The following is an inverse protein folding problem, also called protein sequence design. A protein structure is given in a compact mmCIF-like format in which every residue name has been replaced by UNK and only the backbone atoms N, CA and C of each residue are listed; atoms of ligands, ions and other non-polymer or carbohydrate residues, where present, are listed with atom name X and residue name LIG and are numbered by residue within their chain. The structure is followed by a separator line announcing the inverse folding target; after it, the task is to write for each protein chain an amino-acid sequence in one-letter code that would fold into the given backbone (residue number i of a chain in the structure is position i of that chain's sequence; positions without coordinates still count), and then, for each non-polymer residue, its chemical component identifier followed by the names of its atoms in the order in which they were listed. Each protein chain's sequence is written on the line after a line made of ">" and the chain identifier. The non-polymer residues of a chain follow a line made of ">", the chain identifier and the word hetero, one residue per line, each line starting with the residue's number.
data_IF_543129866444
#
_entry.id   IF_543129866444
#
_cell.length_a   1.000
_cell.length_b   1.000
_cell.length_c   1.000
_cell.angle_alpha   90.00
_cell.angle_beta   90.00
_cell.angle_gamma   90.00
#
_symmetry.space_group_name_H-M   'P 1'
#
loop_
_entity.id
_entity.type
_entity.pdbx_description
1 polymer ?
#
# COMPACT_ATOMS: atom_id res chain seq x y z
N UNK A 1 -4.26 14.29 9.96
CA UNK A 1 -3.12 15.07 9.39
C UNK A 1 -2.65 13.81 8.66
N UNK A 2 -2.91 14.16 7.39
CA UNK A 2 -2.61 12.83 6.21
C UNK A 2 -1.46 13.51 5.15
N UNK A 3 -0.76 12.32 5.13
CA UNK A 3 0.77 12.51 4.18
C UNK A 3 0.55 12.82 3.03
N UNK A 4 1.24 13.74 2.00
CA UNK A 4 0.60 13.10 0.69
C UNK A 4 2.70 12.62 0.40
N UNK A 5 2.62 11.92 0.42
CA UNK A 5 4.34 11.20 -0.12
C UNK A 5 3.64 10.41 -1.64
N UNK A 6 4.91 10.68 -2.46
CA UNK A 6 5.11 10.03 -3.88
C UNK A 6 5.85 9.15 -3.62
N UNK A 7 5.11 7.66 -4.04
CA UNK A 7 5.92 6.68 -4.16
C UNK A 7 6.60 6.25 -5.46
N UNK A 8 7.47 5.55 -5.59
CA UNK A 8 8.65 5.36 -6.31
C UNK A 8 8.50 3.90 -7.23
N UNK A 9 8.12 4.70 -8.71
CA UNK A 9 8.25 3.67 -9.77
C UNK A 9 9.67 3.84 -10.30
N UNK A 10 10.21 2.36 -10.20
CA UNK A 10 11.95 2.60 -10.02
C UNK A 10 11.99 2.38 -11.30
N UNK A 11 12.03 3.62 -12.31
CA UNK A 11 12.20 3.54 -13.86
C UNK A 11 11.66 3.98 -14.89
N UNK A 12 10.21 4.18 -14.11
CA UNK A 12 9.38 5.06 -15.14
C UNK A 12 9.46 6.37 -14.38
N UNK A 13 9.59 6.33 -13.15
CA UNK A 13 9.67 7.62 -12.45
C UNK A 13 10.79 8.65 -12.74
N UNK A 14 12.17 7.60 -13.14
CA UNK A 14 13.33 8.57 -13.75
C UNK A 14 12.80 9.00 -14.75
N UNK A 15 12.10 8.98 -15.72
CA UNK A 15 11.86 9.55 -16.83
C UNK A 15 10.63 10.25 -16.56
N UNK A 16 9.62 10.53 -15.63
CA UNK A 16 9.11 11.99 -15.61
C UNK A 16 9.75 12.79 -14.81
N UNK A 17 10.53 12.59 -13.49
CA UNK A 17 11.29 13.73 -13.31
C UNK A 17 12.32 14.45 -13.98
N UNK A 18 12.53 13.55 -14.96
CA UNK A 18 13.02 13.48 -16.03
C UNK A 18 12.73 14.67 -16.35
N UNK A 19 11.32 14.33 -16.90
CA UNK A 19 10.56 15.94 -17.81
C UNK A 19 9.95 16.49 -16.81
N UNK A 20 10.97 17.77 -16.85
CA UNK A 20 10.86 18.93 -16.33
C UNK A 20 10.10 19.45 -15.25
N UNK A 21 8.75 18.73 -14.62
CA UNK A 21 7.58 19.14 -14.48
C UNK A 21 7.07 18.21 -13.36
N UNK A 22 8.06 17.10 -12.81
CA UNK A 22 7.20 15.88 -12.17
C UNK A 22 7.58 16.41 -10.38
N UNK A 23 8.82 17.29 -10.16
CA UNK A 23 9.13 17.68 -9.08
C UNK A 23 8.92 18.73 -8.26
N UNK A 24 8.79 19.04 -7.07
CA UNK A 24 8.41 20.34 -6.11
C UNK A 24 9.67 21.16 -6.03
N UNK A 25 10.31 21.88 -6.82
CA UNK A 25 11.54 22.79 -6.48
C UNK A 25 10.47 23.83 -6.12
N UNK A 26 11.26 24.49 -5.20
CA UNK A 26 11.54 26.62 -4.76
C UNK A 26 11.46 27.22 -6.37
N UNK A 27 10.86 27.93 -6.59
CA UNK A 27 10.71 28.77 -8.09
C UNK A 27 11.25 29.78 -7.58
N UNK A 28 11.06 30.58 -6.36
CA UNK A 28 10.94 31.97 -6.16
C UNK A 28 11.18 32.26 -4.38
N UNK A 29 12.21 32.39 -3.90
CA UNK A 29 12.32 32.78 -2.59
C UNK A 29 12.08 34.26 -2.24
N UNK A 30 10.47 34.62 -1.42
CA UNK A 30 10.73 35.92 -1.07
C UNK A 30 10.61 36.25 0.51
N UNK A 31 10.65 37.28 1.08
CA UNK A 31 10.60 37.69 2.02
C UNK A 31 9.40 37.16 2.99
N UNK A 32 8.31 36.62 3.00
CA UNK A 32 7.53 36.45 3.62
C UNK A 32 7.80 34.95 3.70
N UNK A 33 8.03 34.38 2.31
CA UNK A 33 7.83 32.44 2.04
C UNK A 33 8.57 32.62 0.90
N UNK A 34 8.21 31.31 0.32
CA UNK A 34 8.61 30.32 -0.94
C UNK A 34 7.54 30.54 -2.00
N UNK A 35 7.69 30.47 -2.80
CA UNK A 35 7.06 29.48 -4.21
C UNK A 35 7.29 28.69 -4.69
N UNK A 36 6.28 27.59 -4.83
CA UNK A 36 6.06 26.01 -4.86
C UNK A 36 5.91 25.84 -6.58
N UNK A 37 6.51 25.20 -7.41
CA UNK A 37 5.25 24.66 -8.75
C UNK A 37 5.78 23.36 -9.11
N UNK A 38 5.21 22.54 -9.74
CA UNK A 38 5.17 20.95 -10.08
C UNK A 38 4.18 20.37 -9.88
N UNK A 39 4.57 18.84 -9.70
CA UNK A 39 3.11 17.71 -9.00
C UNK A 39 4.09 16.75 -7.81
N UNK A 40 3.03 15.99 -7.26
CA UNK A 40 3.10 14.90 -7.07
C UNK A 40 2.12 13.90 -7.14
N UNK A 41 2.74 12.68 -7.68
CA UNK A 41 1.53 11.33 -7.96
C UNK A 41 1.24 10.86 -6.76
N UNK A 42 0.41 9.75 -6.77
CA UNK A 42 -0.04 9.04 -5.59
C UNK A 42 0.35 9.52 -4.56
N UNK A 43 -0.62 10.77 -4.66
CA UNK A 43 -0.81 11.20 -3.02
C UNK A 43 -2.53 11.34 -2.39
N UNK A 44 -2.08 9.86 -1.71
CA UNK A 44 -3.57 9.30 -1.11
C UNK A 44 -3.99 10.13 -0.03
N UNK A 45 -5.53 10.33 -0.33
CA UNK A 45 -6.50 11.08 0.95
C UNK A 45 -5.99 12.41 0.45
N UNK A 46 -5.21 13.10 -0.25
CA UNK A 46 -4.61 14.41 -0.30
C UNK A 46 -6.12 15.47 -0.65
N UNK A 47 -7.23 14.69 -1.33
CA UNK A 47 -8.32 15.78 -1.91
C UNK A 47 -9.46 16.23 -0.60
N UNK A 48 -8.95 14.76 0.24
CA UNK A 48 -9.91 14.71 1.81
C UNK A 48 -9.44 15.20 2.84
N UNK A 49 -8.02 15.90 2.89
CA UNK A 49 -7.60 15.92 4.03
C UNK A 49 -7.55 17.69 4.22
N UNK A 50 -7.31 17.62 5.20
CA UNK A 50 -7.20 19.61 5.76
C UNK A 50 -6.32 20.34 5.47
N UNK A 51 -4.81 19.48 5.69
CA UNK A 51 -3.08 19.54 5.56
C UNK A 51 -2.65 19.12 5.07
N UNK A 52 -1.82 19.45 3.74
CA UNK A 52 -0.68 18.77 3.34
C UNK A 52 0.50 18.78 3.95
N UNK A 53 1.40 17.80 4.51
CA UNK A 53 2.79 17.45 4.67
C UNK A 53 3.42 17.28 3.70
N UNK A 54 4.14 17.92 3.12
CA UNK A 54 4.90 17.69 1.73
C UNK A 54 6.31 17.51 1.94
N UNK A 55 7.07 16.89 2.07
CA UNK A 55 8.41 16.22 1.73
C UNK A 55 9.25 15.67 0.64
N UNK A 56 10.67 15.83 0.54
CA UNK A 56 11.49 15.46 -0.02
C UNK A 56 11.11 13.68 -0.34
N UNK A 57 11.28 13.43 -1.32
CA UNK A 57 11.19 11.53 -2.09
C UNK A 57 12.75 10.85 -1.59
N UNK A 58 13.43 11.42 -1.71
CA UNK A 58 15.01 10.51 -1.87
C UNK A 58 16.20 11.72 -1.11
N UNK A 59 16.83 10.87 -1.30
CA UNK A 59 18.72 12.20 -0.72
C UNK A 59 18.57 13.02 -1.97
N UNK A 60 19.01 14.08 -1.64
CA UNK A 60 19.15 14.77 -2.55
C UNK A 60 20.48 15.78 -2.70
N UNK A 61 21.34 16.19 -3.96
CA UNK A 61 22.60 16.30 -3.78
C UNK A 61 23.04 18.07 -3.48
N UNK A 62 24.06 18.72 -3.58
CA UNK A 62 24.56 19.91 -3.45
C UNK A 62 23.38 20.65 -4.41
N UNK A 63 23.23 20.21 -6.00
CA UNK A 63 23.02 21.07 -6.82
C UNK A 63 21.65 20.77 -7.27
N UNK A 64 20.48 20.20 -6.13
CA UNK A 64 19.52 19.66 -6.49
C UNK A 64 18.82 20.66 -4.90
N UNK A 65 19.70 21.54 -3.84
CA UNK A 65 19.08 22.07 -3.28
C UNK A 65 17.24 22.64 -3.11
N UNK A 66 17.22 23.16 -4.56
CA UNK A 66 15.67 24.06 -4.55
C UNK A 66 14.94 22.66 -4.53
N UNK A 67 15.29 21.39 -4.80
CA UNK A 67 14.13 20.43 -4.39
C UNK A 67 14.27 19.74 -2.74
N UNK A 68 15.06 19.86 -2.48
CA UNK A 68 15.02 19.96 -1.07
C UNK A 68 14.26 20.74 0.16
N UNK A 69 12.84 20.80 0.36
CA UNK A 69 12.48 21.62 0.69
C UNK A 69 10.78 20.50 1.01
N UNK A 70 10.51 20.57 2.44
CA UNK A 70 9.68 20.17 3.74
C UNK A 70 8.67 21.14 3.91
N UNK A 71 7.20 21.50 4.21
CA UNK A 71 6.64 21.93 4.17
C UNK A 71 5.04 21.36 4.71
N UNK A 72 4.29 22.47 5.23
CA UNK A 72 2.80 22.05 5.20
C UNK A 72 2.00 23.21 4.32
N UNK A 73 0.79 22.30 4.19
CA UNK A 73 -0.49 23.69 3.97
C UNK A 73 -1.53 23.01 3.89
N UNK A 74 -2.55 24.22 3.93
CA UNK A 74 -4.10 23.60 3.98
C UNK A 74 -4.45 23.22 2.71
N UNK A 75 -5.38 22.93 2.81
CA UNK A 75 -5.89 22.05 1.14
C UNK A 75 -6.60 22.71 0.10
N UNK A 76 -7.12 24.05 0.70
CA UNK A 76 -7.80 24.87 -0.12
C UNK A 76 -6.62 25.95 -0.31
N UNK A 77 -5.40 25.74 -0.07
CA UNK A 77 -4.32 26.97 -0.50
C UNK A 77 -4.29 27.35 -2.10
N UNK A 78 -4.20 28.85 -2.30
CA UNK A 78 -4.60 29.66 -3.84
C UNK A 78 -3.72 28.58 -4.86
N UNK A 79 -3.77 27.90 -5.80
CA UNK A 79 -2.39 27.39 -6.73
C UNK A 79 -2.94 25.79 -6.29
N UNK A 80 -2.81 24.98 -5.22
CA UNK A 80 -3.07 23.76 -5.10
C UNK A 80 -4.15 23.12 -6.25
N UNK A 81 -4.41 22.21 -6.56
CA UNK A 81 -5.10 21.60 -7.59
C UNK A 81 -4.96 19.95 -7.37
N UNK A 82 -6.36 19.03 -7.21
CA UNK A 82 -6.47 17.88 -7.47
C UNK A 82 -6.61 17.43 -8.42
N UNK A 83 -6.17 16.17 -8.79
CA UNK A 83 -7.01 15.50 -10.04
C UNK A 83 -7.40 13.85 -9.50
N UNK A 84 -8.30 13.72 -9.14
CA UNK A 84 -8.43 12.30 -8.73
C UNK A 84 -8.76 10.87 -9.47
N UNK A 85 -8.24 9.97 -8.94
CA UNK A 85 -8.53 8.95 -10.08
C UNK A 85 -10.26 8.37 -9.72
N UNK A 86 -10.60 8.54 -10.65
CA UNK A 86 -12.12 7.79 -11.27
C UNK A 86 -12.10 6.42 -10.38
N UNK A 87 -13.48 6.02 -9.60
CA UNK A 87 -13.63 5.21 -9.11
C UNK A 87 -14.08 4.45 -9.87
N UNK A 88 -13.91 3.32 -10.84
CA UNK A 88 -14.65 2.93 -11.81
C UNK A 88 -15.60 2.03 -11.43
N UNK A 89 -15.86 1.89 -10.86
CA UNK A 89 -16.71 0.09 -10.61
C UNK A 89 -18.14 0.29 -9.40
N UNK A 90 -18.22 1.06 -8.54
CA UNK A 90 -19.05 1.30 -7.58
C UNK A 90 -20.27 2.03 -8.23
N UNK A 91 -20.30 2.53 -9.40
CA UNK A 91 -21.85 3.05 -10.18
C UNK A 91 -22.26 1.92 -10.36
N UNK A 92 -22.60 1.26 -10.08
CA UNK A 92 -23.73 0.42 -10.86
C UNK A 92 -23.46 -0.93 -10.48
N UNK A 93 -22.46 -1.57 -9.61
CA UNK A 93 -22.41 -2.70 -8.67
C UNK A 93 -23.07 -2.48 -7.22
N UNK A 94 -24.52 -2.79 -7.37
CA UNK A 94 -24.54 -2.69 -6.02
C UNK A 94 -24.84 -4.16 -4.67
N UNK A 95 -24.24 -5.10 -5.86
CA UNK A 95 -23.00 -6.36 -4.81
C UNK A 95 -22.15 -6.23 -4.45
N UNK A 96 -21.35 -5.01 -4.93
CA UNK A 96 -19.90 -4.47 -4.13
C UNK A 96 -20.13 -4.45 -2.00
N UNK A 97 -19.34 -5.27 -1.40
CA UNK A 97 -19.46 -5.73 -0.18
C UNK A 97 -18.71 -4.98 0.66
N UNK A 98 -17.23 -4.53 -0.14
CA UNK A 98 -16.20 -3.68 0.40
C UNK A 98 -16.26 -2.58 -0.26
N UNK A 99 -15.28 -2.82 -1.64
CA UNK A 99 -15.16 -1.60 -2.26
C UNK A 99 -16.43 -0.21 -2.11
N UNK A 100 -17.48 -0.52 -1.97
CA UNK A 100 -18.47 0.30 -1.69
C UNK A 100 -18.66 1.32 -0.17
N UNK A 101 -17.69 0.78 0.48
CA UNK A 101 -17.10 1.35 1.61
C UNK A 101 -16.17 1.67 1.89
N UNK A 102 -15.32 1.67 1.28
CA UNK A 102 -13.87 1.83 1.66
C UNK A 102 -13.18 2.66 0.04
N UNK A 103 -13.21 4.18 0.04
CA UNK A 103 -12.66 5.04 -0.77
C UNK A 103 -11.51 5.27 -0.55
N UNK A 104 -10.47 4.72 -1.35
CA UNK A 104 -9.29 5.26 -1.35
C UNK A 104 -9.15 6.05 -2.89
N UNK A 105 -8.97 7.58 -2.01
CA UNK A 105 -8.67 8.65 -3.30
C UNK A 105 -6.78 8.58 -3.68
N UNK A 106 -6.83 8.54 -4.75
CA UNK A 106 -5.51 8.06 -5.16
C UNK A 106 -5.30 10.12 -5.75
N UNK A 107 -4.35 10.96 -5.82
CA UNK A 107 -4.58 12.03 -6.35
C UNK A 107 -2.94 12.16 -7.36
N UNK A 108 -3.27 13.02 -8.18
CA UNK A 108 -2.20 14.01 -8.82
C UNK A 108 -2.43 15.57 -8.23
N UNK A 109 -1.63 15.68 -7.12
CA UNK A 109 -1.39 16.89 -6.73
C UNK A 109 -0.62 17.92 -7.28
N UNK A 110 -1.19 19.02 -7.96
CA UNK A 110 -0.26 20.12 -8.81
C UNK A 110 -0.29 21.55 -8.07
N UNK A 111 0.85 21.65 -7.84
CA UNK A 111 1.30 22.75 -7.57
C UNK A 111 1.37 24.35 -8.41
N UNK A 112 0.42 25.04 -8.41
CA UNK A 112 0.55 26.49 -9.82
C UNK A 112 1.19 27.10 -8.82
N UNK A 113 2.07 27.95 -8.57
CA UNK A 113 2.67 28.64 -8.27
C UNK A 113 1.87 28.98 -6.67
N UNK A 114 2.23 28.11 -5.85
CA UNK A 114 1.69 27.93 -4.61
C UNK A 114 2.55 28.85 -3.41
N UNK A 115 2.22 29.45 -2.82
CA UNK A 115 2.67 30.53 -1.90
C UNK A 115 2.59 29.42 -0.52
N UNK A 116 3.85 29.24 0.34
CA UNK A 116 3.96 28.60 1.26
C UNK A 116 4.85 29.82 2.20
N UNK A 117 4.32 30.18 3.62
CA UNK A 117 4.68 31.25 4.36
C UNK A 117 6.02 30.25 5.29
N UNK A 118 6.97 31.16 5.65
CA UNK A 118 8.17 30.68 6.51
C UNK A 118 7.95 29.60 7.77
N UNK A 119 6.44 30.52 8.06
CA UNK A 119 5.84 29.11 9.92
C UNK A 119 5.92 28.05 9.09
N UNK A 120 5.14 27.96 8.04
CA UNK A 120 5.21 26.34 7.61
C UNK A 120 6.22 25.52 6.83
N UNK A 121 7.65 26.46 6.97
CA UNK A 121 8.67 25.33 5.69
C UNK A 121 9.05 24.90 7.27
N UNK A 122 9.52 23.51 6.86
CA UNK A 122 10.32 22.77 8.22
C UNK A 122 11.87 22.13 7.38
N UNK A 123 12.15 21.84 6.37
CA UNK A 123 12.91 22.22 5.62
C UNK A 123 13.25 23.41 4.46
N UNK A 124 13.95 23.86 4.09
CA UNK A 124 14.45 24.54 3.16
C UNK A 124 15.83 24.42 2.74
N UNK A 125 16.45 23.91 1.44
CA UNK A 125 17.70 24.07 0.88
C UNK A 125 18.50 22.55 1.89
N UNK A 126 18.27 22.25 2.63
CA UNK A 126 19.65 21.34 3.51
C UNK A 126 18.85 20.08 2.99
N UNK A 127 19.66 19.76 1.91
CA UNK A 127 19.74 18.74 1.04
C UNK A 127 20.34 17.59 1.83
N UNK A 128 21.52 17.41 3.06
CA UNK A 128 21.48 16.83 3.45
C UNK A 128 20.88 16.07 4.41
N UNK A 129 19.78 16.73 4.91
CA UNK A 129 18.62 16.18 5.20
C UNK A 129 17.29 15.47 4.71
N UNK A 130 17.29 15.43 3.50
CA UNK A 130 16.48 15.18 2.47
C UNK A 130 16.67 14.04 2.66
N UNK A 131 17.22 13.12 2.69
CA UNK A 131 17.38 11.57 2.66
C UNK A 131 17.09 10.93 3.94
N UNK A 132 17.59 11.42 4.87
CA UNK A 132 16.88 10.94 6.39
C UNK A 132 15.59 11.55 6.61
N UNK A 133 15.31 12.63 5.94
CA UNK A 133 13.80 12.48 5.90
C UNK A 133 12.60 11.80 5.11
N UNK A 134 13.04 11.54 3.90
CA UNK A 134 12.94 10.62 3.50
C UNK A 134 12.73 9.05 4.08
N UNK A 135 14.38 8.64 4.18
CA UNK A 135 13.69 7.64 4.89
C UNK A 135 12.93 7.26 6.33
N UNK A 136 12.87 7.97 6.92
CA UNK A 136 12.35 8.21 8.24
C UNK A 136 10.77 7.96 7.87
N UNK A 137 10.42 8.65 6.94
CA UNK A 137 8.70 8.60 6.62
C UNK A 137 8.72 7.43 6.00
N UNK A 138 9.38 6.72 5.29
CA UNK A 138 9.33 5.59 5.01
C UNK A 138 9.52 4.25 5.70
N UNK A 139 10.07 4.32 6.67
CA UNK A 139 10.12 3.40 8.04
C UNK A 139 8.93 3.39 8.14
N UNK A 140 8.20 4.75 9.32
CA UNK A 140 6.88 4.73 9.27
C UNK A 140 5.95 3.87 8.74
N UNK A 141 5.68 4.37 7.03
CA UNK A 141 5.19 4.27 6.22
C UNK A 141 4.93 2.76 6.00
N UNK A 142 6.15 2.30 5.67
CA UNK A 142 6.36 0.52 5.80
C UNK A 142 5.74 -0.34 7.18
N UNK A 143 5.96 0.01 8.30
CA UNK A 143 5.43 0.02 9.73
C UNK A 143 4.00 0.03 9.54
N UNK A 144 3.11 0.81 8.90
CA UNK A 144 1.90 0.79 9.12
C UNK A 144 1.41 -0.17 8.10
N UNK A 145 1.98 -0.59 6.43
CA UNK A 145 1.46 -0.99 5.50
C UNK A 145 1.65 -2.24 5.97
N UNK A 146 2.87 -2.96 6.87
CA UNK A 146 2.49 -4.70 7.17
C UNK A 146 1.73 -5.04 8.21
N UNK A 147 1.61 -4.20 9.35
CA UNK A 147 -0.05 -3.93 9.84
C UNK A 147 -1.37 -4.02 9.19
N UNK A 148 -1.70 -3.22 8.47
CA UNK A 148 -3.00 -3.53 7.48
C UNK A 148 -2.83 -4.39 6.74
N UNK A 149 -2.03 -5.26 6.15
CA UNK A 149 -1.41 -6.07 5.22
C UNK A 149 -1.65 -7.41 5.66
N UNK A 150 -1.69 -7.24 7.74
CA UNK A 150 -1.92 -8.55 8.31
C UNK A 150 -3.68 -8.70 8.47
N UNK A 151 -4.65 -7.62 8.63
CA UNK A 151 -5.37 -7.41 9.21
C UNK A 151 -6.41 -7.97 7.41
N UNK A 152 -6.04 -7.33 6.46
CA UNK A 152 -6.30 -7.57 4.95
C UNK A 152 -6.59 -9.44 4.39
N UNK A 153 -5.64 -9.87 4.98
CA UNK A 153 -5.00 -11.09 4.70
C UNK A 153 -5.99 -12.07 6.03
N UNK A 154 -6.37 -11.52 6.82
CA UNK A 154 -7.93 -11.78 7.62
C UNK A 154 -9.28 -11.94 6.84
N UNK A 155 -9.19 -11.17 5.87
CA UNK A 155 -10.83 -10.65 4.96
C UNK A 155 -10.23 -12.38 3.89
N UNK A 156 -8.89 -12.21 3.31
CA UNK A 156 -8.44 -13.20 2.36
C UNK A 156 -9.37 -14.90 3.16
N UNK A 157 -8.66 -14.75 4.36
CA UNK A 157 -8.86 -16.08 5.31
C UNK A 157 -9.79 -16.80 5.67
N UNK A 158 -10.62 -16.02 6.44
CA UNK A 158 -11.98 -15.90 6.77
C UNK A 158 -12.84 -16.07 5.29
N UNK A 159 -12.62 -15.45 4.50
CA UNK A 159 -13.20 -15.77 3.40
C UNK A 159 -13.07 -16.73 2.37
N UNK A 160 -12.21 -17.65 2.07
CA UNK A 160 -11.56 -18.90 1.80
C UNK A 160 -12.11 -19.78 2.79
N UNK A 161 -12.35 -20.03 3.92
CA UNK A 161 -12.71 -21.09 4.87
C UNK A 161 -14.29 -20.95 4.74
N UNK A 162 -14.99 -19.67 4.72
CA UNK A 162 -16.42 -19.93 4.32
C UNK A 162 -16.43 -20.81 2.66
N UNK A 163 -15.45 -20.61 2.04
CA UNK A 163 -15.43 -21.21 0.41
C UNK A 163 -15.61 -22.75 0.52
N UNK A 164 -14.14 -22.93 1.45
CA UNK A 164 -14.24 -23.73 1.43
C UNK A 164 -15.32 -24.69 2.07
N UNK A 165 -15.98 -24.05 3.46
CA UNK A 165 -17.01 -25.25 4.01
C UNK A 165 -18.41 -24.81 3.18
N UNK A 166 -18.52 -24.05 2.53
CA UNK A 166 -19.79 -23.72 1.95
C UNK A 166 -19.74 -24.71 0.35
N UNK A 167 -18.55 -24.86 -0.14
CA UNK A 167 -18.31 -26.01 -1.18
C UNK A 167 -18.14 -27.45 -1.05
N UNK A 168 -17.94 -27.73 0.19
CA UNK A 168 -17.65 -29.07 0.65
C UNK A 168 -16.42 -29.52 0.41
N UNK A 169 -15.23 -28.74 0.34
CA UNK A 169 -14.00 -28.95 0.10
C UNK A 169 -12.93 -28.98 1.48
N UNK A 170 -13.38 -28.52 2.07
CA UNK A 170 -12.49 -28.25 3.08
C UNK A 170 -11.60 -29.19 3.80
N UNK A 171 -11.32 -30.30 3.63
CA UNK A 171 -10.79 -31.70 3.74
C UNK A 171 -9.95 -31.70 2.54
N UNK A 172 -10.08 -31.14 1.14
CA UNK A 172 -9.45 -31.54 0.22
C UNK A 172 -7.91 -31.13 0.40
N UNK A 173 -6.71 -32.02 0.41
CA UNK A 173 -5.60 -31.42 0.49
C UNK A 173 -4.91 -30.42 -0.02
N UNK A 174 -4.97 -29.73 -1.54
CA UNK A 174 -4.75 -28.74 -1.99
C UNK A 174 -5.65 -27.97 -1.86
N UNK A 175 -7.13 -27.69 -1.46
CA UNK A 175 -7.30 -26.46 -0.51
C UNK A 175 -6.60 -25.81 0.90
N UNK A 176 -6.17 -27.40 1.82
CA UNK A 176 -5.54 -27.33 3.09
C UNK A 176 -4.29 -26.42 2.60
N UNK A 177 -3.37 -26.85 1.79
CA UNK A 177 -1.98 -26.10 1.08
C UNK A 177 -2.21 -24.19 1.14
N UNK A 178 -3.30 -24.21 0.47
CA UNK A 178 -3.64 -23.15 -0.38
C UNK A 178 -4.19 -22.31 1.00
N UNK A 179 -5.03 -22.83 2.13
CA UNK A 179 -5.41 -22.10 3.13
C UNK A 179 -3.92 -22.05 4.15
N UNK A 180 -3.09 -22.82 4.20
CA UNK A 180 -1.88 -22.65 4.70
C UNK A 180 -0.56 -21.46 4.20
N UNK A 181 -0.93 -21.38 2.91
CA UNK A 181 -0.24 -19.97 2.05
C UNK A 181 -0.46 -18.78 2.62
N UNK A 182 -1.99 -18.56 2.86
CA UNK A 182 -2.59 -17.60 3.36
C UNK A 182 -2.35 -17.29 4.91
N UNK A 183 -2.22 -18.40 5.69
CA UNK A 183 -2.19 -18.57 7.01
C UNK A 183 -0.29 -17.86 7.10
N UNK A 184 0.58 -18.63 6.51
CA UNK A 184 2.00 -17.95 6.20
C UNK A 184 1.92 -16.66 5.91
N UNK A 185 1.53 -16.25 4.78
CA UNK A 185 1.43 -14.97 4.36
C UNK A 185 1.24 -13.86 5.50
N UNK A 186 0.26 -13.99 6.01
CA UNK A 186 -0.62 -13.36 7.51
C UNK A 186 0.33 -13.29 8.49
N UNK A 187 0.98 -14.62 9.05
CA UNK A 187 1.96 -14.42 10.34
C UNK A 187 3.14 -13.79 10.21
N UNK A 188 3.56 -13.99 9.05
CA UNK A 188 4.44 -12.83 8.56
C UNK A 188 4.75 -11.60 8.53
N UNK A 189 3.64 -11.05 8.02
CA UNK A 189 3.34 -9.63 7.96
C UNK A 189 2.70 -9.36 9.79
N UNK A 190 1.91 -10.27 10.45
CA UNK A 190 1.92 -9.95 12.17
C UNK A 190 3.31 -9.67 12.60
N UNK A 191 4.22 -11.14 12.30
CA UNK A 191 5.10 -11.06 12.97
C UNK A 191 6.13 -9.86 12.84
N UNK A 192 6.25 -9.58 11.68
CA UNK A 192 7.35 -8.53 10.88
C UNK A 192 6.85 -7.27 11.78
N UNK A 193 5.78 -6.95 12.16
CA UNK A 193 4.48 -5.79 12.74
C UNK A 193 5.45 -5.51 14.16
N UNK A 194 5.04 -6.95 14.50
CA UNK A 194 5.60 -6.99 16.16
C UNK A 194 6.57 -6.87 16.62
N UNK A 195 7.31 -7.17 15.68
CA UNK A 195 8.71 -7.09 15.91
C UNK A 195 9.47 -5.43 15.61
N UNK A 196 8.81 -5.29 14.94
CA UNK A 196 9.54 -4.07 14.52
C UNK A 196 8.71 -2.60 15.09
N UNK A 197 7.59 -3.16 15.93
CA UNK A 197 7.25 -2.16 17.47
C UNK A 197 8.41 -2.71 18.53
N UNK A 198 8.75 -3.69 19.20
CA UNK A 198 8.73 -4.14 20.08
C UNK A 198 10.18 -4.05 20.17
N UNK A 199 10.87 -4.06 19.09
CA UNK A 199 12.85 -3.76 18.83
C UNK A 199 13.26 -2.41 18.50
N UNK A 200 11.98 -1.21 19.02
CA UNK A 200 12.42 0.12 18.46
C UNK A 200 13.72 0.70 18.53
N UNK A 201 14.11 1.43 17.52
CA UNK A 201 14.73 2.10 17.47
C UNK A 201 14.93 3.75 18.52
N UNK A 202 15.60 3.75 19.40
CA UNK A 202 15.06 4.90 20.04
C UNK A 202 15.75 6.26 19.87
N UNK A 203 15.26 6.94 19.65
CA UNK A 203 16.20 8.89 19.37
C UNK A 203 15.30 9.76 20.20
N UNK A 204 15.93 9.85 21.07
CA UNK A 204 15.59 10.75 22.41
C UNK A 204 14.54 10.40 22.41
N UNK A 205 13.33 10.86 22.85
CA UNK A 205 12.04 10.35 23.25
C UNK A 205 10.96 10.30 21.88
N UNK A 206 11.05 9.75 21.09
CA UNK A 206 10.84 8.73 19.82
C UNK A 206 11.42 7.54 19.94
N UNK A 207 10.04 6.67 19.76
CA UNK A 207 10.65 5.01 18.93
C UNK A 207 10.11 5.26 17.71
N UNK A 208 11.01 4.83 16.95
CA UNK A 208 10.70 4.53 15.56
C UNK A 208 10.59 3.17 14.93
N UNK A 209 9.59 2.79 14.42
CA UNK A 209 10.01 1.05 13.98
C UNK A 209 11.28 0.25 13.93
N UNK A 210 11.58 -0.65 13.85
CA UNK A 210 12.72 -1.61 13.45
C UNK A 210 12.65 -1.50 11.96
N UNK A 211 13.70 -0.39 11.35
CA UNK A 211 13.87 -0.65 9.86
C UNK A 211 14.20 -2.09 9.50
N UNK A 212 14.79 -3.03 10.00
CA UNK A 212 14.97 -4.03 9.33
C UNK A 212 13.52 -4.87 9.55
N UNK A 213 12.86 -4.68 10.11
CA UNK A 213 11.59 -5.77 10.14
C UNK A 213 10.68 -5.27 8.84
N UNK A 214 10.70 -3.61 9.14
CA UNK A 214 9.66 -3.53 8.20
C UNK A 214 10.02 -3.46 7.03
N UNK A 215 11.15 -3.53 6.72
CA UNK A 215 11.70 -4.00 5.25
C UNK A 215 11.47 -5.35 4.98
N UNK A 216 12.36 -6.33 5.63
CA UNK A 216 11.42 -7.66 5.62
C UNK A 216 10.19 -7.97 5.36
N UNK A 217 9.28 -7.54 6.07
CA UNK A 217 8.02 -7.44 5.78
C UNK A 217 7.32 -7.07 4.66
N UNK A 218 7.63 -5.65 4.41
CA UNK A 218 7.56 -4.90 2.98
C UNK A 218 8.18 -5.63 1.83
N UNK A 219 9.49 -6.65 1.82
CA UNK A 219 9.66 -7.47 0.53
C UNK A 219 9.03 -8.40 0.36
N UNK A 220 8.93 -9.44 1.61
CA UNK A 220 7.98 -10.78 1.67
C UNK A 220 6.54 -10.30 1.17
N UNK A 221 5.62 -9.40 1.43
CA UNK A 221 4.55 -9.15 1.12
C UNK A 221 4.74 -8.85 -1.14
N UNK A 222 5.53 -8.08 -1.20
CA UNK A 222 5.63 -7.26 -2.61
C UNK A 222 5.70 -9.03 -3.51
N UNK A 223 6.58 -9.76 -2.83
CA UNK A 223 7.00 -11.24 -3.54
C UNK A 223 5.52 -12.31 -3.28
N UNK A 224 4.44 -11.86 -2.41
CA UNK A 224 3.95 -13.29 -2.21
C UNK A 224 2.74 -12.95 -1.77
N UNK A 225 2.38 -11.77 -1.89
CA UNK A 225 0.80 -10.88 -2.32
C UNK A 225 -0.19 -11.62 -3.04
N UNK A 226 0.74 -11.81 -4.58
CA UNK A 226 -0.06 -12.44 -5.52
C UNK A 226 -0.35 -13.69 -5.51
N UNK A 227 0.75 -14.49 -4.36
CA UNK A 227 0.61 -16.20 -3.78
C UNK A 227 -0.86 -16.64 -3.66
N UNK A 228 -1.06 -15.43 -2.02
CA UNK A 228 -2.02 -15.14 -1.38
C UNK A 228 -3.96 -15.56 -2.48
N UNK A 229 -3.73 -14.54 -3.35
CA UNK A 229 -4.46 -13.98 -4.47
C UNK A 229 -4.95 -15.44 -5.06
N UNK A 230 -3.88 -16.18 -5.82
CA UNK A 230 -3.81 -16.79 -6.63
C UNK A 230 -4.62 -18.14 -5.73
N UNK A 231 -4.40 -18.57 -4.45
CA UNK A 231 -4.25 -19.45 -3.43
C UNK A 231 -5.77 -19.52 -3.46
N UNK A 232 -6.40 -17.97 -2.89
CA UNK A 232 -7.42 -17.85 -3.05
C UNK A 232 -8.49 -17.76 -3.92
N UNK A 233 -8.06 -17.51 -4.84
CA UNK A 233 -8.73 -17.83 -6.56
C UNK A 233 -8.84 -20.02 -6.43
N UNK A 234 -7.81 -20.39 -6.53
CA UNK A 234 -8.11 -21.97 -6.70
C UNK A 234 -9.44 -22.44 -5.06
N UNK A 235 -9.66 -22.15 -4.15
CA UNK A 235 -10.58 -22.43 -3.23
C UNK A 235 -11.68 -21.34 -4.18
N UNK A 236 -11.64 -20.62 -4.61
CA UNK A 236 -12.96 -20.30 -5.11
C UNK A 236 -14.09 -20.55 -5.76
N UNK A 237 -13.13 -21.44 -7.08
CA UNK A 237 -12.80 -21.64 -8.27
C UNK A 237 -13.30 -21.15 -9.78
N UNK A 238 -13.65 -21.36 -10.30
CA UNK A 238 -13.98 -21.12 -11.99
C UNK A 238 -14.82 -20.38 -11.50
N UNK A 239 -16.35 -20.26 -10.69
CA UNK A 239 -17.77 -19.96 -10.29
C UNK A 239 -17.64 -18.51 -9.87
N UNK A 240 -16.78 -17.89 -9.65
CA UNK A 240 -16.56 -16.15 -9.43
C UNK A 240 -16.69 -15.22 -10.96
N UNK A 241 -15.69 -15.99 -11.97
CA UNK A 241 -15.99 -15.77 -13.24
C UNK A 241 -17.00 -15.67 -13.68
N UNK A 242 -18.08 -16.72 -13.45
CA UNK A 242 -19.59 -17.20 -14.28
C UNK A 242 -20.71 -16.36 -13.03
N UNK A 243 -20.41 -15.51 -12.29
CA UNK A 243 -21.89 -16.07 -10.79
C UNK A 243 -22.71 -14.73 -11.57
N UNK A 244 -23.62 -15.14 -11.65
CA UNK A 244 -24.61 -14.13 -12.10
C UNK A 244 -24.68 -12.72 -11.20
N UNK A 245 -24.99 -11.81 -12.48
CA UNK A 245 -25.71 -10.53 -11.80
C UNK A 245 -27.05 -10.43 -10.82
N UNK A 246 -26.76 -9.09 -10.17
CA UNK A 246 -28.11 -8.69 -8.97
C UNK A 246 -29.13 -9.16 -9.60
N UNK A 247 -29.31 -8.17 -10.81
CA UNK A 247 -30.68 -8.29 -11.95
C UNK A 247 -30.84 -9.57 -12.20
N UNK A 248 -30.06 -10.63 -12.71
CA UNK A 248 -30.30 -12.22 -12.59
C UNK A 248 -31.24 -12.78 -11.43
N UNK A 249 -30.31 -12.72 -10.08
CA UNK A 249 -30.53 -13.40 -9.04
C UNK A 249 -31.93 -12.39 -8.28
N UNK A 250 -32.41 -11.48 -8.94
CA UNK A 250 -33.91 -10.73 -8.13
C UNK A 250 -34.97 -10.92 -9.01
N UNK A 251 -34.04 -11.52 -10.51
CA UNK A 251 -35.17 -11.99 -11.79
C UNK A 251 -36.31 -12.90 -11.44
N UNK A 252 -37.51 -13.14 -11.26
CA UNK A 252 -38.42 -13.62 -10.98
C UNK A 252 -38.57 -15.72 -11.55
N UNK A 253 -37.75 -15.20 -12.66
CA UNK A 253 -37.84 -16.41 -13.47
C UNK A 253 -36.39 -17.31 -13.68
N UNK A 254 -35.15 -16.09 -13.32
CA UNK A 254 -34.14 -17.31 -13.60
C UNK A 254 -33.63 -16.97 -12.21
N UNK A 255 -33.97 -16.47 -10.85
CA UNK A 255 -33.25 -16.99 -9.51
C UNK A 255 -33.72 -18.22 -9.32
N UNK A 256 -35.08 -18.76 -9.89
CA UNK A 256 -35.05 -20.26 -9.59
C UNK A 256 -34.55 -21.49 -9.65
N UNK A 257 -33.61 -20.78 -11.40
CA UNK A 257 -32.62 -21.86 -12.00
C UNK A 257 -31.32 -21.10 -11.21
N UNK A 258 -30.79 -20.32 -10.76
CA UNK A 258 -29.88 -19.66 -9.41
C UNK A 258 -29.62 -20.16 -8.77
N UNK A 259 -31.11 -20.02 -7.67
CA UNK A 259 -30.89 -20.99 -6.48
C UNK A 259 -30.87 -22.33 -6.39
N UNK A 260 -31.42 -23.30 -7.58
CA UNK A 260 -31.38 -24.53 -7.35
C UNK A 260 -29.97 -25.05 -8.07
N UNK A 261 -29.56 -24.82 -8.81
CA UNK A 261 -28.31 -24.93 -9.49
C UNK A 261 -26.58 -24.09 -8.70
N UNK A 262 -27.00 -23.26 -8.14
CA UNK A 262 -25.95 -22.82 -6.99
C UNK A 262 -25.86 -23.14 -5.76
N UNK A 263 -26.71 -24.35 -5.13
CA UNK A 263 -26.81 -24.62 -3.95
C UNK A 263 -25.39 -25.27 -3.78
N UNK A 264 -24.42 -25.52 -2.51
CA UNK A 264 -23.12 -26.08 -2.39
C UNK A 264 -23.87 -27.05 -0.86
N UNK A 265 -22.53 -27.16 -0.03
CA UNK A 265 -22.99 -27.72 1.39
C UNK A 265 -23.99 -26.67 1.94
N UNK A 266 -23.79 -25.51 1.81
CA UNK A 266 -24.62 -24.17 2.72
C UNK A 266 -25.87 -24.00 1.42
N UNK A 267 -26.83 -23.23 1.97
CA UNK A 267 -27.84 -23.14 1.13
C UNK A 267 -27.29 -22.04 -0.16
N UNK A 268 -28.20 -21.67 -1.35
CA UNK A 268 -27.69 -20.81 -1.84
C UNK A 268 -27.56 -19.61 -2.23
N UNK A 269 -28.55 -19.04 -1.32
CA UNK A 269 -28.62 -17.42 -0.64
C UNK A 269 -27.17 -17.07 0.20
N UNK A 270 -27.44 -17.98 0.68
CA UNK A 270 -25.43 -17.81 1.62
C UNK A 270 -24.39 -17.93 0.74
N UNK A 271 -24.31 -19.00 0.42
CA UNK A 271 -23.53 -19.42 -0.43
C UNK A 271 -22.92 -18.04 -1.69
N UNK A 272 -24.11 -17.77 -2.30
CA UNK A 272 -23.94 -16.67 -3.16
C UNK A 272 -23.47 -15.74 -2.65
N UNK A 273 -23.84 -14.86 -1.35
CA UNK A 273 -22.91 -13.46 -0.81
C UNK A 273 -21.49 -13.88 -0.67
N UNK A 274 -21.18 -15.37 -0.07
CA UNK A 274 -19.99 -15.81 0.14
C UNK A 274 -19.38 -15.58 -1.04
N UNK A 275 -19.59 -16.09 -2.10
CA UNK A 275 -19.42 -16.02 -4.05
C UNK A 275 -19.05 -14.24 -4.33
N UNK A 276 -19.96 -13.82 -3.77
CA UNK A 276 -19.76 -12.29 -4.02
C UNK A 276 -18.95 -11.59 -3.54
N UNK A 277 -18.64 -12.27 -2.88
CA UNK A 277 -17.38 -11.65 -1.54
C UNK A 277 -15.96 -11.82 -2.42
N UNK A 278 -15.89 -12.99 -2.64
CA UNK A 278 -15.04 -13.86 -3.05
C UNK A 278 -14.62 -13.08 -4.24
N UNK A 279 -15.14 -13.03 -5.13
CA UNK A 279 -15.34 -12.10 -6.50
C UNK A 279 -14.87 -11.08 -6.45
N UNK A 280 -15.58 -10.15 -5.58
CA UNK A 280 -14.56 -8.95 -5.19
C UNK A 280 -13.17 -8.55 -4.92
N UNK A 281 -13.02 -9.79 -3.76
CA UNK A 281 -11.76 -9.86 -3.80
C UNK A 281 -10.71 -10.34 -5.00
N UNK A 282 -10.97 -11.95 -5.39
CA UNK A 282 -10.13 -11.94 -6.41
C UNK A 282 -10.48 -11.40 -7.47
N UNK A 283 -11.02 -10.63 -8.52
CA UNK A 283 -11.55 -10.87 -10.16
C UNK A 283 -12.34 -9.34 -10.12
N UNK A 284 -12.28 -8.40 -9.28
CA UNK A 284 -12.84 -7.00 -9.29
C UNK A 284 -11.56 -5.67 -9.61
N UNK A 285 -11.86 -4.44 -10.42
CA UNK A 285 -11.07 -3.75 -10.14
C UNK A 285 -10.89 -3.49 -9.04
N UNK A 286 -11.17 -3.47 -7.80
CA UNK A 286 -10.75 -3.38 -6.58
C UNK A 286 -9.65 -4.50 -6.54
N UNK A 287 -9.65 -5.91 -6.90
CA UNK A 287 -8.65 -6.58 -6.46
C UNK A 287 -7.64 -6.49 -7.76
N UNK A 288 -7.72 -5.66 -8.70
CA UNK A 288 -6.84 -4.60 -10.02
C UNK A 288 -5.97 -3.85 -8.92
N UNK A 289 -6.62 -3.01 -7.92
CA UNK A 289 -5.88 -2.01 -7.56
C UNK A 289 -5.35 -2.69 -6.00
N UNK A 290 -5.84 -3.42 -5.32
CA UNK A 290 -5.09 -3.76 -4.28
C UNK A 290 -3.86 -4.39 -4.93
N UNK A 291 -3.46 -5.29 -5.70
CA UNK A 291 -2.43 -6.27 -6.41
C UNK A 291 -1.15 -4.60 -6.66
N UNK A 292 -1.85 -3.81 -7.01
CA UNK A 292 -0.75 -3.06 -7.63
C UNK A 292 -0.23 -1.97 -6.23
N UNK A 293 -0.76 -1.65 -5.46
CA UNK A 293 -0.59 -1.33 -3.90
C UNK A 293 0.60 -2.02 -3.31
N UNK A 294 0.01 -3.40 -3.42
CA UNK A 294 0.45 -4.58 -2.59
C UNK A 294 2.15 -4.78 -2.85
N UNK A 295 2.20 -4.34 -4.52
CA UNK A 295 3.58 -4.68 -5.10
C UNK A 295 4.51 -2.98 -5.29
N UNK A 296 3.92 -2.02 -4.88
CA UNK A 296 4.30 -0.60 -5.22
C UNK A 296 3.85 0.06 -4.79
N UNK A 297 3.16 0.21 -3.74
CA UNK A 297 2.90 1.19 -2.71
C UNK A 297 4.33 0.90 -1.43
N UNK A 298 4.01 2.35 -0.93
CA UNK A 298 5.38 2.17 -0.07
C UNK A 298 6.91 2.26 -0.47
N UNK A 299 7.32 2.76 -1.57
CA UNK A 299 8.36 2.84 -2.23
C UNK A 299 8.90 1.52 -2.78
N UNK A 300 9.84 1.83 -3.56
CA UNK A 300 10.29 1.07 -4.33
C UNK A 300 10.84 -0.50 -3.53
N UNK A 301 10.87 -1.78 -4.08
CA UNK A 301 11.92 -3.00 -3.58
C UNK A 301 13.28 -2.85 -3.53
N UNK A 302 13.53 -2.29 -4.50
CA UNK A 302 14.56 -1.46 -4.30
C UNK A 302 15.66 -0.50 -3.15
N UNK A 303 14.39 0.28 -2.95
CA UNK A 303 14.95 0.81 -1.96
C UNK A 303 14.77 0.50 -0.45
N UNK A 304 13.68 -0.47 -0.12
CA UNK A 304 13.94 -1.46 0.96
C UNK A 304 15.12 -2.49 0.41
N UNK A 305 15.58 -3.14 -0.39
CA UNK A 305 16.97 -4.22 -0.26
C UNK A 305 17.91 -2.92 0.64
N UNK A 306 18.16 -1.82 -0.48
CA UNK A 306 19.11 -0.97 -0.16
C UNK A 306 19.42 -0.64 1.89
N UNK A 307 17.77 -0.26 2.34
CA UNK A 307 17.59 -0.30 2.99
C UNK A 307 18.13 -1.15 4.06
N UNK A 308 17.72 -2.83 3.93
CA UNK A 308 17.50 -3.61 4.65
C UNK A 308 19.36 -3.65 4.81
N UNK A 309 19.88 -4.08 3.97
CA UNK A 309 21.50 -4.19 3.87
C UNK A 309 22.21 -3.19 4.58
N UNK A 310 21.75 -1.61 4.07
CA UNK A 310 22.25 -0.67 5.44
C UNK A 310 21.91 -1.16 6.46
N UNK A 311 21.04 -1.17 7.38
CA UNK A 311 20.68 -1.12 8.30
C UNK A 311 21.00 -2.56 9.29
N UNK A 312 20.87 -3.99 8.16
CA UNK A 312 21.01 -4.96 9.10
C UNK A 312 22.94 -5.22 9.60
N UNK A 313 23.20 -5.62 10.53
CA UNK A 313 24.34 -5.91 11.13
C UNK A 313 25.17 -7.12 10.77
N UNK A 314 25.20 -7.20 9.59
CA UNK A 314 26.36 -8.32 8.63
C UNK A 314 27.85 -8.84 9.45
N UNK A 315 27.96 -7.86 9.88
CA UNK A 315 29.49 -7.78 10.70
C UNK A 315 29.24 -8.69 11.77
N UNK A 316 28.49 -9.17 12.92
CA UNK A 316 27.77 -9.70 13.54
C UNK A 316 27.93 -11.57 12.79
N UNK A 317 27.89 -11.72 11.97
CA UNK A 317 27.78 -13.02 11.83
C UNK A 317 29.07 -13.69 11.18
N UNK A 318 29.36 -12.13 10.66
CA UNK A 318 31.27 -12.66 10.11
C UNK A 318 32.03 -12.37 11.10
N UNK A 319 31.58 -11.63 12.47
CA UNK A 319 32.57 -11.90 13.53
C UNK A 319 32.30 -13.52 14.34
N UNK A 320 31.13 -14.03 13.96
CA UNK A 320 31.07 -15.42 14.78
C UNK A 320 31.92 -16.13 14.33
N UNK A 321 31.83 -16.26 12.74
CA UNK A 321 32.55 -17.16 11.78
C UNK A 321 34.24 -17.35 11.89
N UNK A 322 34.44 -15.83 12.02
CA UNK A 322 36.07 -15.54 12.22
C UNK A 322 36.26 -15.98 13.55
N UNK A 323 35.80 -16.32 14.57
CA UNK A 323 35.61 -16.55 15.78
C UNK A 323 35.71 -18.45 16.03
N UNK A 324 34.74 -18.98 15.00
CA UNK A 324 35.03 -20.42 14.67
C UNK A 324 36.05 -20.66 13.75
N UNK A 325 36.98 -20.23 12.78
CA UNK A 325 37.89 -20.20 11.68
C UNK A 325 39.47 -20.01 13.32
N UNK A 326 39.22 -19.16 14.04
CA UNK A 326 40.47 -18.31 14.84
C UNK A 326 41.27 -17.42 14.05
N UNK A 327 40.26 -16.91 13.51
CA UNK A 327 40.47 -15.56 12.47
C UNK A 327 40.99 -14.54 13.61
N UNK A 328 41.61 -13.44 13.22
CA UNK A 328 41.66 -12.31 14.31
C UNK A 328 40.35 -11.06 13.66
#
# INVERSE_FOLDING_TARGET
>A
MLYSVPFFLSNIFDVIIRANNASLPIVEIKNDGIIIRGAKAHTTQSAVAEELIVIPTRAMKENEDMYSVAFAIPTNTKGLKFIIRPIDEVEGNTSAVISKKDYEFETLTIFEDVFVPWDRVFLFKEYEYAGFLANLFATYHRFTAISYRSALTDLYLGTAMLLAKANGIEEAKHVRDDILNIIIYKEIMRMSAINAAMEPILSENIAIPNSVYTNIGKLYSNENFIKVVSSFIDIAGGIIATLPSEEDINDEYLSKYIFKYLKGKYDSKERIKILKLAKELASSSFTGYLLTLMIHAEGSMEASKIGLIRDYNVQESEKFVRKILELD
#
